data_IF_420097424781
#
_entry.id   IF_420097424781
#
_cell.length_a   1.000
_cell.length_b   1.000
_cell.length_c   1.000
_cell.angle_alpha   90.00
_cell.angle_beta   90.00
_cell.angle_gamma   90.00
#
_symmetry.space_group_name_H-M   'P 1'
#
loop_
_entity.id
_entity.type
_entity.pdbx_description
1 polymer ?
#
# COMPACT_ATOMS: atom_id res chain seq x y z
N UNK A 1 1.02 44.73 23.80
CA UNK A 1 1.67 44.64 22.32
C UNK A 1 2.35 43.38 22.55
N UNK A 2 2.97 43.76 23.76
CA UNK A 2 4.44 42.60 24.18
C UNK A 2 3.81 41.46 24.58
N UNK A 3 2.69 40.91 25.06
CA UNK A 3 1.66 39.86 24.90
C UNK A 3 1.75 39.15 24.01
N UNK A 4 1.46 39.62 22.69
CA UNK A 4 1.09 38.95 21.12
C UNK A 4 2.56 38.59 20.71
N UNK A 5 3.71 39.39 20.89
CA UNK A 5 5.20 39.10 20.75
C UNK A 5 5.46 37.80 21.32
N UNK A 6 5.60 37.69 22.39
CA UNK A 6 5.94 36.23 23.15
C UNK A 6 5.30 35.10 22.72
N UNK A 7 4.04 34.92 22.35
CA UNK A 7 3.37 33.98 21.75
C UNK A 7 3.48 33.48 20.53
N UNK A 8 4.45 34.49 19.30
CA UNK A 8 4.72 34.17 18.56
C UNK A 8 5.98 33.40 18.34
N UNK A 9 6.94 33.80 19.20
CA UNK A 9 8.57 33.28 19.39
C UNK A 9 8.15 32.29 19.80
N UNK A 10 6.78 31.91 21.01
CA UNK A 10 6.97 30.04 21.41
C UNK A 10 6.61 29.59 20.70
N UNK A 11 5.68 29.84 19.62
CA UNK A 11 5.53 28.80 18.60
C UNK A 11 6.27 28.83 17.68
N UNK A 12 7.16 29.51 17.43
CA UNK A 12 8.41 29.45 16.63
C UNK A 12 9.44 28.37 16.85
N UNK A 13 9.58 28.22 18.01
CA UNK A 13 10.72 27.37 18.71
C UNK A 13 9.87 25.78 18.69
N UNK A 14 8.78 25.58 18.91
CA UNK A 14 7.68 24.19 18.84
C UNK A 14 7.88 23.62 17.58
N UNK A 15 8.45 24.46 16.20
CA UNK A 15 8.36 24.08 14.88
C UNK A 15 9.89 23.87 14.55
N UNK A 16 10.60 24.80 15.01
CA UNK A 16 12.17 24.58 14.52
C UNK A 16 13.07 23.18 15.65
N UNK A 17 12.44 22.28 16.17
CA UNK A 17 13.05 21.45 16.69
C UNK A 17 14.23 21.55 18.15
N UNK A 18 14.61 23.13 18.58
CA UNK A 18 15.79 23.39 19.49
C UNK A 18 15.51 22.93 20.56
N UNK A 19 14.00 22.96 21.26
CA UNK A 19 13.40 23.64 22.30
C UNK A 19 13.28 22.39 23.32
N UNK A 20 13.97 21.28 23.24
CA UNK A 20 13.47 19.84 24.14
C UNK A 20 14.80 19.48 24.90
N UNK A 21 15.63 19.71 24.37
CA UNK A 21 17.44 18.81 24.78
C UNK A 21 17.31 19.77 26.45
N UNK A 22 17.13 20.17 27.02
CA UNK A 22 17.44 20.90 28.39
C UNK A 22 16.90 20.93 29.40
N UNK A 23 16.07 20.00 29.94
CA UNK A 23 15.09 19.63 30.87
C UNK A 23 15.17 17.83 31.68
N UNK A 24 16.03 17.57 31.69
CA UNK A 24 16.23 16.42 32.39
C UNK A 24 17.89 16.15 32.77
N UNK A 25 18.44 16.65 33.80
CA UNK A 25 19.37 16.33 34.18
C UNK A 25 19.47 15.89 35.61
N UNK A 26 20.07 15.01 36.09
CA UNK A 26 20.01 14.68 37.42
C UNK A 26 21.37 15.31 37.32
N UNK A 27 22.22 15.70 38.78
CA UNK A 27 23.48 16.57 39.21
C UNK A 27 24.38 15.41 38.70
N UNK A 28 25.55 15.14 37.68
CA UNK A 28 26.53 14.21 38.01
C UNK A 28 27.55 14.81 38.78
N UNK A 29 28.36 13.94 39.43
CA UNK A 29 29.54 14.87 40.44
C UNK A 29 30.52 15.39 39.28
N UNK A 30 31.18 16.43 39.34
CA UNK A 30 32.67 17.83 38.90
C UNK A 30 33.02 16.78 37.87
N UNK A 31 33.69 15.28 38.52
CA UNK A 31 34.82 14.75 38.32
C UNK A 31 35.21 13.77 36.59
N UNK A 32 33.49 13.64 36.37
CA UNK A 32 33.38 12.55 35.19
C UNK A 32 33.45 13.14 33.40
N UNK A 33 33.26 14.96 34.26
CA UNK A 33 33.11 15.28 32.61
C UNK A 33 34.23 15.55 31.83
N UNK A 34 35.55 15.76 33.02
CA UNK A 34 37.02 15.99 32.29
C UNK A 34 37.48 14.72 31.94
N UNK A 35 37.04 13.34 31.42
CA UNK A 35 37.93 12.32 31.38
C UNK A 35 37.54 11.82 30.09
N UNK A 36 36.32 12.26 29.36
CA UNK A 36 35.80 11.97 28.83
C UNK A 36 35.83 13.00 27.27
N UNK A 37 36.47 14.23 27.13
CA UNK A 37 36.96 15.00 26.12
C UNK A 37 38.60 14.95 25.95
N UNK A 38 38.90 13.76 26.43
CA UNK A 38 40.88 14.13 26.13
C UNK A 38 41.03 13.62 24.77
N UNK A 39 40.36 13.53 23.74
CA UNK A 39 41.18 12.76 22.64
C UNK A 39 40.77 13.17 21.42
N UNK A 40 41.48 14.45 20.78
CA UNK A 40 41.01 15.51 20.23
C UNK A 40 41.14 14.61 18.25
N UNK A 41 41.36 13.72 18.10
CA UNK A 41 41.08 12.59 16.94
C UNK A 41 39.13 12.16 17.02
N UNK A 42 38.60 11.83 17.91
CA UNK A 42 37.40 11.87 18.12
C UNK A 42 36.52 13.22 18.24
N UNK A 43 35.86 13.76 17.83
CA UNK A 43 34.92 14.70 17.46
C UNK A 43 33.97 14.19 18.42
N UNK A 44 32.85 14.49 19.71
CA UNK A 44 32.05 14.02 20.14
C UNK A 44 30.51 13.69 19.01
N UNK A 45 30.87 12.92 18.53
CA UNK A 45 29.68 12.74 17.76
C UNK A 45 28.45 12.11 18.06
N UNK A 46 27.39 13.26 17.80
CA UNK A 46 26.07 13.74 18.78
C UNK A 46 25.68 12.07 18.62
N UNK A 47 25.31 11.22 19.44
CA UNK A 47 24.59 10.14 19.22
C UNK A 47 23.48 10.20 18.10
N UNK A 48 23.37 10.17 16.70
CA UNK A 48 22.39 9.83 16.02
C UNK A 48 21.59 8.76 16.78
N UNK A 49 20.33 9.20 17.25
CA UNK A 49 19.47 8.28 17.51
C UNK A 49 18.73 7.45 16.63
N UNK A 50 19.62 6.16 16.24
CA UNK A 50 19.05 5.29 15.24
C UNK A 50 17.41 4.76 15.99
N UNK A 51 16.64 4.38 14.94
CA UNK A 51 15.77 3.75 15.31
C UNK A 51 15.82 2.36 15.70
N UNK A 52 15.33 2.06 16.97
CA UNK A 52 15.58 0.06 16.89
C UNK A 52 15.12 -0.41 16.05
N UNK A 53 15.72 -1.33 14.92
CA UNK A 53 15.25 -2.48 14.02
C UNK A 53 13.85 -3.00 13.96
N UNK A 54 13.09 -3.38 15.77
CA UNK A 54 11.85 -3.72 15.96
C UNK A 54 10.73 -2.65 16.07
N UNK A 55 11.41 -1.50 16.63
CA UNK A 55 10.44 -0.38 16.23
C UNK A 55 10.42 0.19 14.73
N UNK A 56 11.38 0.24 13.84
CA UNK A 56 11.03 0.40 12.60
C UNK A 56 9.92 -0.76 11.58
N UNK A 57 10.51 -1.13 11.97
CA UNK A 57 9.42 -3.07 11.17
C UNK A 57 7.76 -3.00 12.15
N UNK A 58 7.83 -2.68 13.17
CA UNK A 58 6.61 -2.65 13.86
C UNK A 58 5.28 -1.66 13.30
N UNK A 59 6.46 -0.53 13.87
CA UNK A 59 5.58 1.34 12.67
C UNK A 59 5.31 0.84 11.27
N UNK A 60 6.11 0.34 10.39
CA UNK A 60 5.53 0.07 8.75
C UNK A 60 4.77 -1.07 8.99
N UNK A 61 4.73 -2.00 9.75
CA UNK A 61 3.96 -3.24 9.85
C UNK A 61 2.09 -2.05 10.48
N UNK A 62 2.20 -1.52 11.56
CA UNK A 62 1.03 -1.42 12.00
C UNK A 62 0.36 -0.25 11.05
N UNK A 63 1.20 0.94 10.37
CA UNK A 63 0.92 1.31 9.63
C UNK A 63 -0.06 1.35 8.02
N UNK A 64 0.95 0.21 7.85
CA UNK A 64 0.26 -0.58 6.47
C UNK A 64 -0.91 -1.51 7.00
N UNK A 65 -1.12 -2.00 8.07
CA UNK A 65 -2.64 -3.05 8.42
C UNK A 65 -3.09 -1.66 8.54
N UNK A 66 -3.14 -0.43 8.59
CA UNK A 66 -4.26 0.38 9.11
C UNK A 66 -4.99 0.96 7.75
N UNK A 67 -3.63 1.15 7.06
CA UNK A 67 -4.03 2.14 5.77
C UNK A 67 -4.65 1.01 4.99
N UNK A 68 -4.41 -0.43 4.73
CA UNK A 68 -5.07 -1.36 3.99
C UNK A 68 -6.44 -1.74 4.72
N UNK A 69 -6.54 -1.53 6.10
CA UNK A 69 -7.94 -1.86 6.90
C UNK A 69 -8.63 -0.91 5.99
N UNK A 70 -8.76 0.14 6.24
CA UNK A 70 -9.61 1.46 5.77
C UNK A 70 -9.79 1.48 4.36
N UNK A 71 -9.06 0.83 3.82
CA UNK A 71 -8.80 0.84 1.83
C UNK A 71 -9.84 -0.52 1.70
N UNK A 72 -10.20 -1.76 2.52
CA UNK A 72 -10.48 -2.98 2.33
C UNK A 72 -12.22 -2.80 2.63
N UNK A 73 -12.13 -2.16 3.95
CA UNK A 73 -13.58 -2.07 4.41
C UNK A 73 -14.75 -0.93 3.45
N UNK A 74 -14.03 -0.36 2.45
CA UNK A 74 -14.56 0.41 1.35
C UNK A 74 -14.95 -0.87 0.55
N UNK A 75 -13.48 -1.12 -0.10
CA UNK A 75 -14.04 -2.16 -1.27
C UNK A 75 -15.44 -3.13 -0.80
N UNK A 76 -15.18 -4.09 0.51
CA UNK A 76 -16.20 -5.08 1.04
C UNK A 76 -18.03 -4.26 1.11
N UNK A 77 -17.81 -2.68 1.10
CA UNK A 77 -19.07 -1.69 1.57
C UNK A 77 -19.77 -1.57 -0.19
N UNK A 78 -18.57 -1.40 -0.83
CA UNK A 78 -18.49 -0.92 -2.27
C UNK A 78 -19.48 -2.39 -3.03
N UNK A 79 -19.17 -3.62 -2.49
CA UNK A 79 -20.20 -4.96 -3.03
C UNK A 79 -21.70 -4.91 -2.11
N UNK A 80 -21.88 -4.75 -0.53
CA UNK A 80 -22.67 -5.23 0.30
C UNK A 80 -23.68 -3.97 0.78
N UNK A 81 -22.99 -3.23 0.75
CA UNK A 81 -23.81 -1.78 1.01
C UNK A 81 -23.85 -0.39 0.04
N UNK A 82 -23.06 0.13 -0.81
CA UNK A 82 -23.42 1.31 -1.17
C UNK A 82 -24.40 0.93 -2.38
N UNK A 83 -24.23 -0.25 -3.08
CA UNK A 83 -25.12 -0.13 -4.22
C UNK A 83 -26.78 -0.26 -3.59
N UNK A 84 -27.49 -0.36 -2.69
CA UNK A 84 -28.50 -0.45 -1.84
C UNK A 84 -28.61 1.11 -1.39
N UNK A 85 -27.58 2.20 -0.38
CA UNK A 85 -27.78 3.12 -0.04
C UNK A 85 -27.15 4.31 -0.62
N UNK A 86 -26.74 4.14 -1.62
CA UNK A 86 -25.93 5.44 -2.49
C UNK A 86 -26.35 5.49 -3.74
N UNK A 87 -27.07 4.44 -4.37
CA UNK A 87 -26.95 3.86 -5.74
C UNK A 87 -28.26 3.45 -5.98
N UNK A 88 -29.38 3.84 -5.18
CA UNK A 88 -30.58 2.99 -5.55
C UNK A 88 -31.46 3.49 -6.78
N UNK A 89 -31.12 3.97 -7.60
CA UNK A 89 -31.59 4.54 -8.91
C UNK A 89 -31.28 3.35 -9.95
N UNK A 90 -32.32 2.38 -10.68
CA UNK A 90 -31.74 1.67 -11.68
C UNK A 90 -31.85 0.15 -11.04
N UNK A 91 -31.58 -0.81 -11.97
CA UNK A 91 -31.29 -2.35 -11.41
C UNK A 91 -30.13 -2.30 -10.80
N UNK A 92 -30.39 -3.67 -10.39
CA UNK A 92 -28.93 -4.11 -8.67
C UNK A 92 -27.53 -4.26 -9.48
N UNK A 93 -27.54 -4.41 -11.21
CA UNK A 93 -26.33 -4.62 -11.47
C UNK A 93 -25.67 -2.89 -11.96
N UNK A 94 -26.41 -2.16 -12.39
CA UNK A 94 -25.84 -0.64 -12.55
C UNK A 94 -25.75 -0.21 -11.48
N UNK A 95 -26.50 -0.47 -10.51
CA UNK A 95 -26.35 -0.26 -8.56
C UNK A 95 -24.76 -0.57 -8.56
N UNK A 96 -24.43 -2.18 -8.51
CA UNK A 96 -23.29 -2.19 -7.94
C UNK A 96 -22.29 -1.75 -9.10
N UNK A 97 -22.41 -1.56 -10.77
CA UNK A 97 -21.35 -0.93 -11.39
C UNK A 97 -21.02 0.21 -10.98
N UNK A 98 -22.12 1.24 -10.84
CA UNK A 98 -21.53 2.43 -10.19
C UNK A 98 -21.11 2.59 -8.88
N UNK A 99 -21.25 1.56 -8.02
CA UNK A 99 -20.53 1.69 -6.63
C UNK A 99 -18.95 1.25 -6.68
N UNK A 100 -18.97 0.02 -7.51
CA UNK A 100 -17.69 -0.30 -8.33
C UNK A 100 -16.53 0.30 -8.78
N UNK A 101 -17.48 1.89 -9.64
CA UNK A 101 -16.61 3.07 -10.55
C UNK A 101 -16.21 4.10 -9.32
N UNK A 102 -17.27 4.23 -8.23
CA UNK A 102 -16.35 4.82 -7.05
C UNK A 102 -15.18 4.31 -6.30
N UNK A 103 -15.12 2.66 -6.15
CA UNK A 103 -14.21 2.09 -5.83
C UNK A 103 -13.11 2.34 -6.93
N UNK A 104 -12.83 2.77 -8.07
CA UNK A 104 -12.24 3.04 -8.91
C UNK A 104 -11.49 4.01 -8.79
N UNK A 105 -12.09 4.96 -8.48
CA UNK A 105 -11.45 6.55 -8.33
C UNK A 105 -10.78 6.23 -7.33
N UNK A 106 -9.73 6.25 -6.27
CA UNK A 106 -9.10 6.05 -5.42
C UNK A 106 -7.87 5.06 -6.40
N UNK A 107 -8.03 4.60 -7.01
CA UNK A 107 -6.68 4.56 -7.75
C UNK A 107 -6.04 4.85 -8.93
N UNK A 108 -6.59 5.97 -9.67
CA UNK A 108 -6.28 7.30 -10.14
C UNK A 108 -6.43 8.53 -9.28
N UNK A 109 -6.52 8.53 -8.12
CA UNK A 109 -6.33 9.31 -7.34
C UNK A 109 -4.52 9.17 -6.63
N UNK A 110 -4.29 7.84 -6.69
CA UNK A 110 -3.25 7.88 -6.23
C UNK A 110 -1.99 7.75 -6.73
N UNK A 111 -1.68 8.06 -7.92
CA UNK A 111 -0.32 8.96 -8.80
C UNK A 111 -0.44 9.80 -8.11
N UNK A 112 -1.51 10.82 -8.52
CA UNK A 112 -1.87 12.52 -7.75
C UNK A 112 -0.96 11.92 -6.09
N UNK A 113 -1.35 11.33 -5.36
CA UNK A 113 -1.19 11.40 -3.74
C UNK A 113 0.75 11.30 -4.12
N UNK A 114 0.82 9.95 -5.07
CA UNK A 114 2.30 9.36 -5.17
C UNK A 114 3.11 10.99 -5.38
N UNK A 115 2.69 11.88 -6.47
CA UNK A 115 3.21 12.82 -7.08
C UNK A 115 3.48 13.82 -5.83
N UNK A 116 2.43 14.25 -5.25
CA UNK A 116 2.06 15.43 -3.96
C UNK A 116 3.03 14.71 -3.03
N UNK A 117 2.80 13.62 -2.28
CA UNK A 117 3.20 13.24 -1.32
C UNK A 117 5.16 12.54 -1.24
N UNK A 118 5.07 12.36 -2.81
CA UNK A 118 6.54 12.11 -2.91
C UNK A 118 7.42 13.59 -3.09
N UNK A 119 7.01 13.71 -3.54
CA UNK A 119 7.27 15.49 -3.72
C UNK A 119 8.00 16.12 -2.62
N UNK A 120 6.46 16.45 -1.62
CA UNK A 120 7.29 16.92 0.41
C UNK A 120 8.19 15.39 1.00
N UNK A 121 7.97 14.02 0.75
CA UNK A 121 8.80 12.52 1.45
C UNK A 121 9.97 13.30 0.36
N UNK A 122 10.62 13.43 -0.71
CA UNK A 122 12.18 14.04 -0.92
C UNK A 122 12.55 15.10 -0.39
N UNK A 123 11.64 16.20 -0.29
CA UNK A 123 12.29 17.36 0.11
C UNK A 123 12.17 17.76 1.98
N UNK A 124 10.60 17.37 2.40
CA UNK A 124 10.83 17.76 3.64
C UNK A 124 10.97 16.55 4.46
N UNK A 125 10.84 15.63 4.47
CA UNK A 125 11.17 14.21 5.19
C UNK A 125 9.99 13.23 4.77
N UNK A 126 10.41 11.92 5.20
CA UNK A 126 9.29 10.95 5.28
C UNK A 126 8.59 10.87 6.13
N UNK A 127 8.96 11.15 7.38
CA UNK A 127 7.89 10.65 8.34
C UNK A 127 7.28 12.03 8.38
N UNK A 128 7.16 13.00 8.40
CA UNK A 128 6.32 14.13 8.07
C UNK A 128 5.53 13.73 7.17
N UNK A 129 5.51 13.36 5.77
CA UNK A 129 5.00 13.17 5.00
C UNK A 129 3.86 12.03 4.64
N UNK A 130 4.30 10.84 5.56
CA UNK A 130 4.06 9.68 6.47
C UNK A 130 2.52 9.72 6.90
N UNK A 131 2.62 11.16 8.10
CA UNK A 131 1.90 11.69 9.14
C UNK A 131 0.98 12.34 8.28
N UNK A 132 0.87 12.91 7.02
CA UNK A 132 -0.35 13.89 6.62
C UNK A 132 -0.74 12.72 5.36
N UNK A 133 0.12 11.83 4.95
CA UNK A 133 -0.69 10.66 4.34
C UNK A 133 -1.53 10.02 4.92
N UNK A 134 -1.62 9.45 6.39
CA UNK A 134 -2.29 8.61 7.12
C UNK A 134 -3.48 10.17 7.75
N UNK A 135 -3.26 11.11 8.15
CA UNK A 135 -4.23 11.84 8.12
C UNK A 135 -5.42 12.18 7.55
N UNK A 136 -4.28 12.44 5.75
CA UNK A 136 -6.00 12.91 4.65
C UNK A 136 -6.78 11.65 4.56
N UNK A 137 -6.05 10.33 4.54
CA UNK A 137 -6.58 8.89 4.31
C UNK A 137 -7.58 8.42 5.29
N UNK A 138 -7.34 8.65 6.42
CA UNK A 138 -8.11 8.43 7.63
C UNK A 138 -9.07 9.47 7.82
N UNK A 139 -8.74 10.71 7.81
CA UNK A 139 -10.09 11.45 7.86
C UNK A 139 -11.21 11.53 6.50
N UNK A 140 -10.72 11.03 5.38
CA UNK A 140 -11.67 10.66 4.44
C UNK A 140 -12.61 9.77 4.36
N UNK A 141 -12.07 8.81 5.34
CA UNK A 141 -12.50 7.16 5.97
C UNK A 141 -13.49 6.96 6.98
N UNK A 142 -13.33 8.26 7.81
CA UNK A 142 -14.08 8.33 8.92
C UNK A 142 -15.50 9.45 8.39
N UNK A 143 -15.10 10.34 7.38
CA UNK A 143 -16.01 10.92 6.80
C UNK A 143 -16.96 10.12 6.03
N UNK A 144 -16.67 9.17 5.68
CA UNK A 144 -17.65 7.40 4.32
C UNK A 144 -18.28 7.08 5.58
N UNK A 145 -18.53 6.68 6.86
CA UNK A 145 -19.03 6.76 8.10
C UNK A 145 -19.57 7.67 8.27
N UNK A 146 -19.74 9.14 8.05
CA UNK A 146 -20.67 9.38 8.61
C UNK A 146 -21.08 10.31 7.74
N UNK A 147 -21.40 9.96 6.47
CA UNK A 147 -22.34 10.54 5.62
C UNK A 147 -23.69 10.13 5.51
N UNK A 148 -24.77 11.37 5.21
CA UNK A 148 -26.03 10.68 4.62
C UNK A 148 -26.35 9.70 3.48
N UNK A 149 -27.18 8.94 3.70
CA UNK A 149 -27.57 8.27 2.65
C UNK A 149 -28.61 8.92 1.04
N UNK A 150 -28.63 8.21 0.16
CA UNK A 150 -29.54 8.76 -0.71
C UNK A 150 -30.64 9.07 -0.86
N UNK A 151 -30.82 8.32 0.37
CA UNK A 151 -32.64 8.53 0.68
C UNK A 151 -32.86 10.20 1.30
N UNK A 152 -31.59 10.76 2.58
CA UNK A 152 -31.64 11.78 2.62
C UNK A 152 -31.51 13.26 2.30
N UNK A 153 -30.64 12.81 1.20
CA UNK A 153 -29.67 13.99 0.52
C UNK A 153 -29.57 14.24 -1.39
N UNK A 154 -30.18 12.71 -1.42
CA UNK A 154 -30.24 12.66 -3.20
C UNK A 154 -29.00 12.22 -3.69
N UNK A 155 -28.53 12.67 -4.94
CA UNK A 155 -27.15 12.91 -5.41
C UNK A 155 -26.11 13.36 -5.01
N UNK A 156 -26.64 13.96 -3.76
CA UNK A 156 -25.29 14.59 -3.02
C UNK A 156 -24.26 13.53 -2.67
N UNK A 157 -25.24 12.26 -2.19
CA UNK A 157 -24.59 10.99 -1.42
C UNK A 157 -23.44 10.74 -1.78
N UNK A 158 -23.67 10.35 -3.27
CA UNK A 158 -22.86 9.19 -3.90
C UNK A 158 -21.76 10.37 -4.41
N UNK A 159 -21.79 11.89 -4.51
CA UNK A 159 -20.93 12.64 -4.79
C UNK A 159 -19.88 12.56 -3.78
N UNK A 160 -20.49 13.05 -2.47
CA UNK A 160 -19.68 12.81 -1.29
C UNK A 160 -19.01 11.52 -1.30
N UNK A 161 -19.84 10.82 -1.76
CA UNK A 161 -18.62 9.23 -1.42
C UNK A 161 -17.40 9.39 -2.20
N UNK A 162 -17.79 9.55 -3.30
CA UNK A 162 -16.48 9.89 -4.63
C UNK A 162 -15.63 10.79 -3.66
N UNK A 163 -16.02 11.53 -3.62
CA UNK A 163 -15.14 12.72 -3.22
C UNK A 163 -13.98 12.43 -1.87
N UNK A 164 -14.53 11.72 -1.08
CA UNK A 164 -13.73 10.67 0.00
C UNK A 164 -13.40 10.18 -0.02
N UNK A 165 -13.70 9.11 -1.34
CA UNK A 165 -12.84 8.34 -1.81
C UNK A 165 -11.56 8.88 -2.71
N UNK A 166 -11.58 9.72 -3.59
CA UNK A 166 -10.75 10.65 -4.08
C UNK A 166 -9.22 10.89 -3.13
N UNK A 167 -10.34 11.38 -2.03
CA UNK A 167 -8.97 12.00 -0.33
C UNK A 167 -8.54 10.36 -0.03
N UNK A 168 -9.20 9.55 0.22
CA UNK A 168 -8.63 7.82 0.56
C UNK A 168 -7.54 7.72 -0.22
N UNK A 169 -7.56 7.50 -1.42
CA UNK A 169 -6.49 7.57 -2.59
C UNK A 169 -5.57 8.18 -2.62
N UNK A 170 -5.56 9.65 -2.71
CA UNK A 170 -4.64 10.19 -2.48
C UNK A 170 -3.66 10.37 -1.44
N UNK A 171 -4.47 10.19 -0.23
CA UNK A 171 -3.23 9.44 1.45
C UNK A 171 -3.01 8.30 1.03
N UNK A 172 -3.49 6.89 0.68
CA UNK A 172 -2.71 5.82 0.12
C UNK A 172 -1.79 5.80 -1.00
N UNK A 173 -1.46 6.95 -1.70
CA UNK A 173 -0.74 6.95 -2.95
C UNK A 173 0.66 7.46 -2.33
N UNK A 174 0.86 8.18 -1.35
CA UNK A 174 1.84 8.69 -0.81
C UNK A 174 2.52 7.77 0.40
N UNK A 175 1.51 6.65 0.68
CA UNK A 175 2.14 5.85 2.28
C UNK A 175 2.86 5.51 1.89
N UNK A 176 2.48 4.24 0.60
CA UNK A 176 3.62 3.04 0.72
C UNK A 176 4.62 2.98 0.72
N UNK A 177 4.98 3.63 -0.67
CA UNK A 177 6.66 3.89 -0.85
C UNK A 177 7.81 4.76 0.41
N UNK A 178 6.58 5.22 1.19
CA UNK A 178 7.37 6.22 2.68
C UNK A 178 7.49 4.99 3.68
N UNK A 179 6.71 3.74 3.94
CA UNK A 179 6.81 2.91 4.76
C UNK A 179 7.85 1.60 3.72
N UNK A 180 7.94 1.42 2.64
CA UNK A 180 8.55 0.48 2.32
C UNK A 180 9.85 0.70 2.45
N UNK A 181 10.14 2.00 1.94
CA UNK A 181 11.76 2.83 2.08
C UNK A 181 12.23 2.91 3.42
N UNK A 182 11.45 3.12 4.46
CA UNK A 182 11.27 3.27 6.01
C UNK A 182 11.93 2.34 6.38
N UNK A 183 11.39 0.90 6.04
CA UNK A 183 11.91 -0.42 6.04
C UNK A 183 13.05 -0.73 5.64
N UNK A 184 13.25 -0.66 4.47
CA UNK A 184 14.60 -1.22 3.40
C UNK A 184 15.50 -0.53 4.12
N UNK A 185 15.96 1.11 4.31
CA UNK A 185 17.06 1.90 4.63
C UNK A 185 17.19 1.85 6.25
N UNK A 186 16.51 1.10 6.55
CA UNK A 186 16.56 0.93 8.00
C UNK A 186 17.29 -0.92 8.10
N UNK A 187 17.51 -1.35 7.18
CA UNK A 187 17.72 -2.81 7.30
C UNK A 187 19.40 -3.03 6.78
N UNK A 188 19.62 -4.34 7.54
CA UNK A 188 21.19 -4.60 7.17
C UNK A 188 21.44 -4.91 5.75
N UNK A 189 23.02 -4.74 5.44
CA UNK A 189 22.96 -5.12 4.15
C UNK A 189 22.97 -6.63 4.00
N UNK A 190 21.93 -7.55 2.82
CA UNK A 190 21.46 -8.71 2.34
C UNK A 190 20.31 -9.29 3.42
N UNK A 191 19.84 -8.02 3.89
CA UNK A 191 18.16 -8.24 4.67
C UNK A 191 17.24 -7.39 4.15
N UNK A 192 17.30 -6.54 2.73
CA UNK A 192 16.49 -5.53 2.35
C UNK A 192 14.92 -6.23 1.88
N UNK A 193 14.84 -7.39 1.90
CA UNK A 193 13.71 -7.82 1.16
C UNK A 193 12.65 -8.51 2.40
N UNK A 194 14.22 -9.13 3.34
CA UNK A 194 12.99 -8.96 4.78
C UNK A 194 12.35 -8.22 5.13
N UNK A 195 13.43 -7.31 5.61
CA UNK A 195 12.93 -5.72 6.28
C UNK A 195 12.12 -5.53 5.32
N UNK A 196 11.59 -5.11 3.95
CA UNK A 196 10.80 -4.80 2.90
C UNK A 196 9.16 -5.40 3.15
N UNK A 197 9.44 -6.92 3.55
CA UNK A 197 8.06 -7.40 3.54
C UNK A 197 7.47 -6.88 4.76
N UNK A 198 7.66 -6.20 5.88
CA UNK A 198 6.97 -5.95 7.11
C UNK A 198 5.92 -5.18 6.63
N UNK A 199 5.95 -4.00 5.53
CA UNK A 199 4.83 -3.15 4.87
C UNK A 199 3.87 -3.90 4.18
N UNK A 200 4.33 -4.96 3.78
CA UNK A 200 3.50 -6.11 2.76
C UNK A 200 2.71 -6.59 3.89
N UNK A 201 2.90 -7.16 4.61
CA UNK A 201 2.26 -7.90 5.59
C UNK A 201 1.17 -7.35 6.57
N UNK A 202 1.14 -5.75 5.89
CA UNK A 202 0.25 -5.37 6.28
C UNK A 202 -1.34 -5.44 5.26
N UNK A 203 -1.10 -5.72 4.26
CA UNK A 203 -2.06 -5.78 3.28
C UNK A 203 -3.10 -7.59 3.57
N UNK A 204 -2.27 -8.18 3.82
CA UNK A 204 -2.88 -9.69 4.92
C UNK A 204 -3.73 -9.59 5.72
N UNK A 205 -3.36 -8.64 6.34
CA UNK A 205 -3.76 -8.32 8.14
C UNK A 205 -5.27 -7.10 8.21
N UNK A 206 -4.74 -6.19 7.04
CA UNK A 206 -5.67 -5.38 6.81
C UNK A 206 -6.95 -6.31 6.87
N UNK A 207 -6.78 -6.96 5.56
CA UNK A 207 -7.77 -8.09 4.84
C UNK A 207 -8.65 -8.92 6.04
N UNK A 208 -8.36 -9.41 6.84
CA UNK A 208 -8.68 -9.90 7.42
C UNK A 208 -9.15 -9.03 8.72
N UNK A 209 -8.55 -8.53 9.28
CA UNK A 209 -9.87 -7.45 9.97
C UNK A 209 -10.68 -6.95 9.32
N UNK A 210 -10.65 -5.98 8.34
CA UNK A 210 -11.72 -5.72 7.48
C UNK A 210 -12.96 -6.49 7.43
N UNK A 211 -12.68 -7.76 6.85
CA UNK A 211 -13.03 -8.92 6.19
C UNK A 211 -14.18 -9.11 7.72
N UNK A 212 -13.19 -9.43 8.82
CA UNK A 212 -13.34 -9.75 9.77
C UNK A 212 -14.62 -9.57 10.71
N UNK A 213 -14.25 -8.30 10.55
CA UNK A 213 -15.80 -6.87 11.29
C UNK A 213 -16.42 -7.12 10.75
N UNK A 214 -16.64 -6.89 8.98
CA UNK A 214 -18.20 -7.43 8.43
C UNK A 214 -18.89 -8.46 9.05
N UNK A 215 -18.17 -9.80 8.49
CA UNK A 215 -18.75 -10.51 9.21
C UNK A 215 -19.07 -10.66 10.49
N UNK A 216 -18.37 -10.29 11.64
CA UNK A 216 -18.75 -10.11 12.88
C UNK A 216 -20.07 -9.53 13.14
N UNK A 217 -20.59 -7.99 12.36
CA UNK A 217 -21.23 -7.21 12.18
C UNK A 217 -23.04 -8.01 12.09
N UNK A 218 -22.34 -8.60 10.57
CA UNK A 218 -23.66 -9.42 9.97
C UNK A 218 -23.89 -10.74 10.41
N UNK A 219 -23.21 -11.37 11.48
CA UNK A 219 -23.54 -12.45 12.91
C UNK A 219 -24.24 -11.71 13.48
N UNK A 220 -24.05 -10.86 13.85
CA UNK A 220 -24.19 -9.84 15.70
C UNK A 220 -25.66 -8.62 15.26
N UNK A 221 -25.95 -8.06 13.89
CA UNK A 221 -26.96 -7.69 13.40
C UNK A 221 -28.01 -7.99 12.46
N UNK A 222 -29.19 -7.71 13.10
CA UNK A 222 -30.00 -8.38 11.71
C UNK A 222 -29.98 -7.29 10.54
N UNK A 223 -30.14 -7.60 9.35
CA UNK A 223 -30.82 -6.86 7.96
C UNK A 223 -30.91 -4.93 8.29
N UNK A 224 -31.50 -5.33 9.05
CA UNK A 224 -32.06 -3.40 9.07
C UNK A 224 -31.38 -2.83 10.12
N UNK A 225 -30.66 -3.50 11.32
CA UNK A 225 -29.87 -2.67 12.13
C UNK A 225 -27.96 -2.74 11.17
N UNK A 226 -27.66 -3.71 10.25
CA UNK A 226 -27.04 -3.55 9.43
C UNK A 226 -26.92 -2.57 8.58
N UNK A 227 -27.87 -2.32 7.36
CA UNK A 227 -27.93 -1.28 6.87
C UNK A 227 -28.78 0.35 7.30
N UNK A 228 -29.04 0.07 8.93
CA UNK A 228 -29.34 1.45 8.83
C UNK A 228 -28.19 2.01 9.61
N UNK A 229 -27.16 1.12 10.97
CA UNK A 229 -26.09 1.95 11.42
C UNK A 229 -24.71 0.93 11.45
N UNK A 230 -25.09 0.01 11.33
CA UNK A 230 -23.75 -1.46 11.28
C UNK A 230 -22.70 -0.90 10.24
N UNK A 231 -23.43 -0.98 8.72
CA UNK A 231 -21.86 -0.59 7.81
C UNK A 231 -21.39 0.64 8.20
N UNK A 232 -21.55 1.64 8.86
CA UNK A 232 -20.62 2.70 9.44
C UNK A 232 -19.95 2.58 10.33
N UNK A 233 -20.15 1.22 11.30
CA UNK A 233 -18.99 1.01 12.70
C UNK A 233 -17.99 0.61 12.23
N UNK A 234 -17.16 0.14 11.09
CA UNK A 234 -15.87 -0.28 10.65
C UNK A 234 -15.18 1.26 10.08
N UNK A 235 -15.82 2.38 9.58
CA UNK A 235 -15.18 3.28 9.12
C UNK A 235 -15.01 4.59 10.30
N UNK A 236 -16.24 4.13 11.40
CA UNK A 236 -16.21 5.35 12.87
C UNK A 236 -14.81 4.74 13.09
N UNK A 237 -14.88 3.22 13.38
CA UNK A 237 -13.77 2.39 14.03
C UNK A 237 -12.45 3.08 13.70
N UNK A 238 -11.96 3.33 11.87
CA UNK A 238 -10.80 4.01 11.77
C UNK A 238 -10.51 5.22 12.50
N UNK A 239 -11.35 5.91 12.84
CA UNK A 239 -10.39 6.91 13.74
C UNK A 239 -10.04 6.62 15.10
N UNK A 240 -10.07 5.19 15.79
CA UNK A 240 -9.16 5.04 16.58
C UNK A 240 -7.61 4.25 16.00
N UNK A 241 -8.20 3.39 14.82
CA UNK A 241 -6.72 3.12 14.27
C UNK A 241 -5.85 4.43 13.57
N UNK A 242 -6.66 5.18 13.23
CA UNK A 242 -5.81 6.87 12.61
C UNK A 242 -4.75 7.13 14.07
N UNK A 243 -5.24 7.35 15.18
CA UNK A 243 -4.97 7.76 17.21
C UNK A 243 -3.39 6.58 16.97
N UNK A 244 -3.63 5.05 16.84
CA UNK A 244 -2.84 4.32 17.08
C UNK A 244 -1.83 4.81 16.02
N UNK A 245 -2.33 4.59 14.61
CA UNK A 245 -0.99 5.25 13.60
C UNK A 245 0.16 6.11 14.04
N UNK A 246 -0.91 7.59 14.08
CA UNK A 246 -0.26 8.74 14.58
C UNK A 246 0.89 8.17 15.92
N UNK A 247 0.28 7.99 16.71
CA UNK A 247 1.30 8.00 17.76
C UNK A 247 2.43 7.08 17.79
N UNK A 248 2.41 5.93 17.09
CA UNK A 248 3.37 4.86 16.39
C UNK A 248 4.38 5.95 15.79
N UNK A 249 4.29 6.53 14.71
CA UNK A 249 4.71 7.25 13.67
C UNK A 249 5.30 8.61 13.76
N UNK A 250 5.02 9.20 15.35
CA UNK A 250 5.25 10.68 15.89
C UNK A 250 6.83 10.21 16.34
N UNK A 251 6.96 8.95 17.03
CA UNK A 251 7.96 8.45 17.65
C UNK A 251 9.11 7.93 16.82
N UNK A 252 9.17 7.76 15.59
CA UNK A 252 10.04 7.33 14.39
C UNK A 252 10.75 8.80 14.46
N UNK A 253 12.36 8.80 13.77
CA UNK A 253 13.07 9.39 13.79
C UNK A 253 13.20 9.15 12.52
N UNK A 254 13.69 10.35 11.63
CA UNK A 254 14.29 9.84 10.19
C UNK A 254 14.69 9.45 9.28
N UNK A 255 14.95 8.69 8.19
CA UNK A 255 15.60 7.91 8.21
C UNK A 255 17.32 8.09 7.56
N UNK A 256 18.48 7.51 8.07
CA UNK A 256 19.60 7.86 7.60
C UNK A 256 19.63 8.37 6.51
N UNK A 257 19.12 7.23 5.26
CA UNK A 257 19.54 7.65 4.03
C UNK A 257 19.31 9.26 3.59
N UNK A 258 17.88 9.64 4.11
CA UNK A 258 17.73 11.16 3.81
C UNK A 258 18.69 12.00 4.95
N UNK A 259 18.94 11.96 5.17
CA UNK A 259 19.96 12.61 6.16
C UNK A 259 20.86 12.63 5.70
N UNK A 260 21.63 12.07 5.05
CA UNK A 260 22.88 11.82 4.56
C UNK A 260 22.65 12.80 3.06
N UNK A 261 21.66 12.49 2.27
CA UNK A 261 20.79 13.32 1.49
C UNK A 261 21.09 14.88 1.20
N UNK A 262 20.23 15.32 2.75
CA UNK A 262 20.35 16.50 3.55
C UNK A 262 21.69 17.15 2.90
N UNK A 263 22.67 16.04 4.02
CA UNK A 263 24.04 16.83 4.16
C UNK A 263 24.95 17.00 2.86
N UNK A 264 24.75 15.96 1.86
CA UNK A 264 25.13 16.27 0.79
C UNK A 264 24.67 17.14 -0.29
N UNK A 265 23.66 18.14 -0.29
CA UNK A 265 23.01 18.50 -0.82
C UNK A 265 22.48 18.11 -2.30
N UNK A 266 22.30 16.71 -2.23
CA UNK A 266 21.83 15.85 -3.21
C UNK A 266 20.52 15.87 -3.53
N UNK A 267 19.54 16.97 -3.11
CA UNK A 267 17.98 17.41 -3.15
C UNK A 267 17.32 17.82 -4.42
N UNK A 268 16.76 16.70 -5.55
CA UNK A 268 16.37 17.38 -6.13
C UNK A 268 15.02 18.05 -6.31
N UNK A 269 14.70 19.23 -7.55
CA UNK A 269 13.85 20.41 -7.09
C UNK A 269 12.32 20.02 -7.49
N UNK A 270 11.77 18.77 -8.76
CA UNK A 270 10.78 18.35 -8.99
C UNK A 270 11.32 16.95 -9.07
N UNK A 271 11.15 15.85 -8.06
CA UNK A 271 11.49 14.17 -8.17
C UNK A 271 10.25 14.01 -9.23
N UNK A 272 9.03 14.04 -9.36
CA UNK A 272 8.14 13.12 -10.19
C UNK A 272 8.42 13.95 -11.47
N UNK A 273 8.78 15.34 -12.10
CA UNK A 273 9.67 15.48 -13.03
C UNK A 273 10.77 14.47 -13.18
N UNK A 274 11.55 14.61 -13.12
CA UNK A 274 12.63 14.01 -13.34
C UNK A 274 12.53 12.10 -13.18
N UNK A 275 11.83 11.83 -12.57
CA UNK A 275 11.37 10.60 -12.34
C UNK A 275 10.38 10.25 -14.22
N UNK A 276 9.98 11.06 -14.53
CA UNK A 276 9.35 10.96 -15.97
C UNK A 276 9.78 11.46 -16.83
N UNK A 277 10.97 12.53 -16.64
CA UNK A 277 11.62 12.68 -17.90
C UNK A 277 13.16 12.05 -18.33
N UNK A 278 13.67 11.77 -16.84
CA UNK A 278 14.83 10.82 -17.07
C UNK A 278 15.04 9.45 -16.95
N UNK A 279 14.05 8.95 -16.11
CA UNK A 279 13.76 7.59 -15.98
C UNK A 279 11.99 6.56 -16.50
N UNK A 280 11.64 7.17 -18.05
CA UNK A 280 10.54 7.28 -18.29
C UNK A 280 10.89 5.32 -18.89
N UNK A 281 11.36 4.91 -19.21
CA UNK A 281 11.60 3.64 -19.19
C UNK A 281 11.78 2.38 -18.27
N UNK A 282 12.48 3.06 -16.94
CA UNK A 282 12.07 2.38 -15.76
C UNK A 282 11.12 2.09 -15.22
N UNK A 283 9.97 3.44 -15.49
CA UNK A 283 8.92 3.82 -14.64
C UNK A 283 8.10 2.69 -15.35
N UNK A 284 7.98 2.91 -16.76
CA UNK A 284 7.15 2.10 -17.40
C UNK A 284 7.24 0.30 -17.65
N UNK A 285 8.37 -0.14 -17.18
CA UNK A 285 9.34 -1.24 -17.24
C UNK A 285 8.67 -1.63 -15.53
N UNK A 286 9.44 -1.16 -14.54
CA UNK A 286 8.67 -1.29 -13.08
C UNK A 286 6.90 -1.30 -12.97
N UNK A 287 6.06 -0.56 -13.88
CA UNK A 287 4.62 -0.30 -13.76
C UNK A 287 4.28 -2.02 -14.60
N UNK A 288 4.39 -2.00 -15.46
CA UNK A 288 4.34 -3.53 -16.20
C UNK A 288 4.81 -4.84 -15.30
N UNK A 289 5.99 -4.56 -14.81
CA UNK A 289 6.68 -5.80 -13.78
C UNK A 289 5.74 -5.89 -12.60
N UNK A 290 4.91 -5.06 -12.32
CA UNK A 290 4.18 -5.00 -10.66
C UNK A 290 2.44 -5.68 -11.30
N UNK A 291 2.37 -5.66 -12.72
CA UNK A 291 0.94 -5.79 -13.20
C UNK A 291 0.09 -6.93 -12.65
N UNK A 292 0.59 -8.05 -12.87
CA UNK A 292 0.11 -9.34 -13.09
C UNK A 292 -0.23 -9.48 -11.05
N UNK A 293 0.80 -9.21 -10.27
CA UNK A 293 0.74 -9.07 -9.44
C UNK A 293 -0.59 -8.80 -8.47
N UNK A 294 -1.36 -6.83 -9.36
CA UNK A 294 -2.35 -6.69 -8.93
C UNK A 294 -3.42 -7.04 -9.58
N UNK A 295 -3.73 -7.24 -10.75
CA UNK A 295 -4.60 -8.43 -11.79
C UNK A 295 -4.93 -9.70 -10.80
N UNK A 296 -3.83 -10.33 -10.37
CA UNK A 296 -4.27 -11.66 -9.36
C UNK A 296 -4.75 -11.35 -8.19
N UNK A 297 -4.36 -10.07 -7.35
CA UNK A 297 -4.87 -9.81 -6.03
C UNK A 297 -6.63 -9.30 -6.38
N UNK A 298 -7.06 -8.47 -7.49
CA UNK A 298 -8.11 -8.03 -7.11
C UNK A 298 -9.22 -9.27 -7.98
N UNK A 299 -8.41 -9.99 -8.87
CA UNK A 299 -9.69 -11.38 -9.33
C UNK A 299 -9.58 -12.37 -7.87
N UNK A 300 -9.00 -12.45 -6.98
CA UNK A 300 -8.95 -13.40 -6.03
C UNK A 300 -9.81 -12.86 -4.99
N UNK A 301 -9.95 -11.30 -5.06
CA UNK A 301 -10.69 -10.55 -3.85
C UNK A 301 -11.70 -10.33 -4.35
N UNK A 302 -11.74 -9.70 -5.14
CA UNK A 302 -13.16 -8.81 -5.59
C UNK A 302 -13.97 -9.19 -6.92
N UNK A 303 -13.49 -9.77 -7.90
CA UNK A 303 -13.76 -10.65 -8.30
C UNK A 303 -14.67 -11.75 -8.25
N UNK A 304 -13.42 -12.62 -7.54
CA UNK A 304 -13.76 -14.22 -6.68
C UNK A 304 -14.95 -13.84 -5.89
N UNK A 305 -15.57 -12.71 -5.06
CA UNK A 305 -16.53 -12.41 -4.14
C UNK A 305 -17.84 -12.26 -5.06
N UNK A 306 -17.53 -11.01 -6.02
CA UNK A 306 -18.58 -10.87 -6.70
C UNK A 306 -19.25 -12.63 -7.52
N UNK A 307 -18.28 -13.08 -8.13
CA UNK A 307 -18.67 -14.17 -9.23
C UNK A 307 -19.24 -15.43 -8.24
N UNK A 308 -18.44 -16.18 -6.95
CA UNK A 308 -18.87 -16.62 -6.40
C UNK A 308 -20.06 -16.50 -5.37
N UNK A 309 -20.26 -15.09 -4.98
CA UNK A 309 -22.09 -15.05 -4.65
C UNK A 309 -22.72 -14.59 -5.69
N UNK A 310 -22.68 -14.18 -6.70
CA UNK A 310 -24.22 -14.24 -7.78
C UNK A 310 -23.96 -14.91 -8.86
N UNK A 311 -22.98 -15.68 -9.35
CA UNK A 311 -22.72 -17.07 -10.25
C UNK A 311 -22.97 -17.95 -10.07
N UNK A 312 -21.85 -18.59 -9.11
CA UNK A 312 -21.73 -19.70 -8.13
C UNK A 312 -22.91 -20.15 -6.91
N UNK A 313 -23.35 -19.03 -6.51
CA UNK A 313 -24.31 -19.48 -5.91
C UNK A 313 -24.22 -19.48 -4.29
N UNK A 314 -23.10 -19.41 -4.02
CA UNK A 314 -22.41 -19.43 -2.45
C UNK A 314 -23.11 -18.37 -1.24
N UNK A 315 -23.29 -18.68 -0.17
CA UNK A 315 -23.58 -17.89 0.53
C UNK A 315 -22.29 -16.85 1.27
N UNK A 316 -22.81 -15.43 1.12
CA UNK A 316 -22.12 -14.43 1.67
C UNK A 316 -20.95 -15.01 2.53
N UNK A 317 -21.49 -15.15 3.50
CA UNK A 317 -20.69 -15.37 4.69
C UNK A 317 -20.00 -16.99 4.22
N UNK A 318 -19.92 -18.30 3.34
CA UNK A 318 -19.22 -18.65 3.36
C UNK A 318 -18.40 -18.65 2.20
N UNK A 319 -18.26 -17.94 1.89
CA UNK A 319 -17.74 -17.17 0.41
C UNK A 319 -16.08 -16.34 1.30
N UNK A 320 -17.26 -15.66 2.47
CA UNK A 320 -16.12 -14.33 2.92
C UNK A 320 -14.67 -15.06 3.96
N UNK A 321 -15.35 -16.49 4.28
CA UNK A 321 -14.97 -17.59 5.15
C UNK A 321 -13.59 -18.21 3.97
N UNK A 322 -13.81 -18.59 3.07
CA UNK A 322 -13.25 -19.15 2.30
C UNK A 322 -11.75 -18.09 1.48
N UNK A 323 -12.15 -16.94 1.41
CA UNK A 323 -11.27 -16.25 1.32
C UNK A 323 -10.40 -15.67 2.81
N UNK A 324 -11.01 -15.58 3.39
CA UNK A 324 -9.80 -15.32 5.15
C UNK A 324 -8.62 -16.27 5.03
N UNK A 325 -9.59 -17.95 4.96
CA UNK A 325 -8.85 -18.47 4.52
C UNK A 325 -7.29 -18.61 3.62
N UNK A 326 -7.85 -18.44 2.20
CA UNK A 326 -6.85 -18.14 1.39
C UNK A 326 -6.12 -16.79 1.70
N UNK A 327 -6.85 -15.83 2.22
CA UNK A 327 -5.39 -14.85 2.55
C UNK A 327 -4.38 -14.94 3.79
N UNK A 328 -4.98 -16.13 4.58
CA UNK A 328 -3.55 -16.82 5.19
C UNK A 328 -2.50 -17.14 4.61
N UNK A 329 -2.67 -17.72 3.39
CA UNK A 329 -1.76 -18.84 2.65
C UNK A 329 -0.79 -16.95 1.80
N UNK A 330 -1.29 -15.81 1.81
CA UNK A 330 -0.60 -14.99 1.18
C UNK A 330 -0.01 -14.26 2.31
N UNK A 331 -0.45 -13.94 3.82
CA UNK A 331 0.60 -13.79 4.98
C UNK A 331 1.51 -14.76 4.58
N UNK A 332 1.48 -15.89 4.61
CA UNK A 332 2.36 -17.03 4.85
C UNK A 332 3.34 -17.46 3.79
N UNK A 333 3.14 -16.61 2.46
CA UNK A 333 4.15 -16.25 1.28
C UNK A 333 4.88 -15.51 0.55
N UNK A 334 4.56 -14.39 2.26
CA UNK A 334 5.30 -13.26 1.84
C UNK A 334 6.38 -13.39 2.56
N UNK A 335 6.44 -13.70 3.87
CA UNK A 335 7.91 -13.89 4.33
C UNK A 335 9.08 -15.22 3.85
N UNK A 336 8.22 -15.82 3.30
CA UNK A 336 8.83 -17.15 2.01
C UNK A 336 9.29 -16.63 1.33
N UNK A 337 9.07 -15.55 0.03
CA UNK A 337 9.38 -15.12 -0.87
C UNK A 337 10.50 -14.30 -0.39
N UNK A 338 10.55 -13.18 0.46
CA UNK A 338 11.75 -12.63 1.05
C UNK A 338 12.80 -13.39 1.48
N UNK A 339 12.62 -14.29 2.34
CA UNK A 339 14.12 -15.22 2.62
C UNK A 339 14.59 -15.60 1.47
N UNK A 340 13.92 -15.80 0.74
CA UNK A 340 13.95 -16.45 -1.16
C UNK A 340 14.81 -15.67 -1.95
N UNK A 341 14.12 -14.21 -2.10
CA UNK A 341 14.31 -12.98 -2.14
C UNK A 341 15.60 -12.04 -2.08
N UNK A 342 15.97 -12.74 -0.45
CA UNK A 342 17.63 -11.86 0.11
C UNK A 342 18.67 -13.13 -0.10
N UNK A 343 18.77 -14.00 -0.34
CA UNK A 343 19.61 -15.57 -1.22
C UNK A 343 19.57 -15.06 -2.97
N UNK A 344 18.40 -15.12 -3.83
CA UNK A 344 18.78 -15.58 -4.63
C UNK A 344 18.05 -14.28 -5.39
N UNK A 345 18.18 -13.13 -4.95
CA UNK A 345 17.54 -11.94 -6.11
C UNK A 345 16.16 -11.80 -5.95
N UNK A 346 15.79 -10.35 -5.45
CA UNK A 346 15.00 -10.08 -6.15
C UNK A 346 13.87 -10.20 -6.65
N UNK A 347 14.65 -10.54 -8.53
CA UNK A 347 14.17 -10.30 -9.92
C UNK A 347 14.06 -12.02 -9.70
N UNK A 348 14.52 -12.30 -9.15
CA UNK A 348 14.44 -14.03 -9.48
C UNK A 348 13.55 -14.65 -9.00
N UNK A 349 12.94 -14.36 -8.34
CA UNK A 349 11.34 -14.80 -6.71
C UNK A 349 10.41 -14.14 -8.20
N UNK A 350 10.64 -13.06 -8.64
CA UNK A 350 9.55 -12.44 -9.18
C UNK A 350 9.38 -13.12 -10.28
N UNK A 351 10.36 -13.19 -11.38
CA UNK A 351 10.09 -14.31 -12.75
C UNK A 351 9.57 -15.67 -12.23
N UNK A 352 10.51 -16.23 -10.72
CA UNK A 352 9.70 -17.74 -10.87
C UNK A 352 8.14 -17.63 -10.26
N UNK A 353 7.84 -16.78 -9.45
CA UNK A 353 6.20 -16.65 -8.96
C UNK A 353 5.06 -15.80 -10.00
N UNK A 354 6.31 -15.15 -11.56
CA UNK A 354 4.97 -14.93 -12.62
C UNK A 354 4.83 -15.95 -13.31
N UNK A 355 6.08 -17.07 -13.29
CA UNK A 355 5.67 -18.45 -14.66
C UNK A 355 4.80 -19.24 -13.66
N UNK A 356 4.51 -19.21 -12.39
CA UNK A 356 3.71 -19.64 -11.47
C UNK A 356 2.44 -19.32 -11.99
N UNK A 357 2.06 -17.91 -11.67
CA UNK A 357 0.57 -17.19 -12.41
C UNK A 357 0.32 -17.33 -13.53
N UNK A 358 1.64 -17.64 -14.62
CA UNK A 358 1.17 -18.12 -15.88
C UNK A 358 0.11 -19.52 -15.75
N UNK A 359 1.34 -20.12 -15.48
CA UNK A 359 0.52 -21.87 -15.32
C UNK A 359 -0.89 -21.61 -14.41
N UNK A 360 -0.94 -21.02 -13.30
CA UNK A 360 -2.19 -21.04 -12.68
C UNK A 360 -3.47 -20.33 -13.29
N UNK A 361 -3.23 -19.83 -14.26
CA UNK A 361 -3.80 -19.14 -15.01
C UNK A 361 -4.75 -19.66 -16.56
N UNK A 362 -4.10 -21.38 -16.39
CA UNK A 362 -5.05 -22.40 -17.33
C UNK A 362 -5.62 -23.05 -16.04
N UNK A 363 -5.30 -23.05 -14.97
CA UNK A 363 -6.22 -23.94 -13.66
C UNK A 363 -6.96 -23.21 -13.13
N UNK A 364 -7.58 -22.33 -13.37
CA UNK A 364 -8.01 -20.95 -12.62
C UNK A 364 -9.80 -21.89 -12.86
N UNK A 365 -9.91 -21.61 -14.29
CA UNK A 365 -11.39 -22.00 -14.90
C UNK A 365 -11.66 -23.55 -14.45
N UNK A 366 -11.01 -24.66 -14.49
CA UNK A 366 -11.47 -25.67 -13.39
C UNK A 366 -11.88 -25.98 -12.25
N UNK A 367 -11.05 -24.76 -11.65
CA UNK A 367 -11.06 -24.79 -9.95
C UNK A 367 -11.91 -24.08 -9.47
N UNK A 368 -12.01 -22.58 -10.38
CA UNK A 368 -13.19 -21.94 -9.84
C UNK A 368 -14.78 -22.51 -10.13
N UNK A 369 -14.51 -23.11 -10.95
CA UNK A 369 -16.13 -23.86 -11.82
C UNK A 369 -16.25 -25.02 -11.46
N UNK A 370 -15.25 -25.43 -10.40
CA UNK A 370 -15.09 -26.89 -10.00
C UNK A 370 -17.04 -27.24 -9.19
N UNK A 371 -17.53 -26.32 -9.18
CA UNK A 371 -18.70 -26.84 -8.34
C UNK A 371 -18.67 -27.15 -7.23
N UNK A 372 -18.09 -26.84 -6.26
CA UNK A 372 -17.76 -27.68 -5.00
C UNK A 372 -16.43 -27.05 -4.06
N UNK A 373 -17.21 -26.88 -2.95
CA UNK A 373 -15.89 -25.81 -2.02
C UNK A 373 -14.88 -26.24 -1.83
N UNK A 374 -14.19 -27.58 -2.23
CA UNK A 374 -12.61 -27.63 -1.90
C UNK A 374 -12.02 -26.84 -3.32
N UNK A 375 -12.59 -27.27 -4.33
CA UNK A 375 -12.29 -26.60 -5.96
C UNK A 375 -12.04 -24.87 -5.42
N UNK A 376 -12.95 -24.59 -4.94
CA UNK A 376 -13.21 -22.81 -4.69
C UNK A 376 -12.19 -22.62 -3.76
N UNK A 377 -12.16 -23.39 -2.57
CA UNK A 377 -10.57 -22.99 -1.92
C UNK A 377 -9.53 -22.91 -2.23
N UNK A 378 -9.07 -24.19 -2.78
CA UNK A 378 -7.30 -24.60 -3.58
C UNK A 378 -7.66 -23.34 -4.39
N UNK A 379 -8.68 -23.32 -5.54
CA UNK A 379 -8.44 -21.59 -6.52
C UNK A 379 -8.39 -20.86 -5.26
N UNK A 380 -8.53 -20.22 -4.38
CA UNK A 380 -8.60 -18.97 -3.40
C UNK A 380 -6.74 -18.87 -3.08
N UNK A 381 -6.58 -20.21 -2.16
CA UNK A 381 -5.49 -20.53 -1.66
C UNK A 381 -4.32 -20.59 -2.18
N UNK A 382 -4.51 -21.01 -3.48
CA UNK A 382 -3.40 -20.99 -4.32
C UNK A 382 -2.64 -19.56 -5.15
N UNK A 383 -3.97 -19.11 -5.35
CA UNK A 383 -3.92 -17.85 -6.41
C UNK A 383 -3.53 -16.52 -5.21
N UNK A 384 -3.97 -16.88 -3.80
CA UNK A 384 -2.99 -15.73 -3.09
C UNK A 384 -1.54 -16.07 -2.66
N UNK A 385 -1.34 -17.41 -2.59
CA UNK A 385 -0.13 -17.93 -2.23
C UNK A 385 0.93 -17.33 -3.24
N UNK A 386 0.00 -17.29 -4.57
CA UNK A 386 1.50 -16.93 -5.75
C UNK A 386 1.76 -15.43 -6.11
N UNK A 387 0.21 -14.57 -5.05
CA UNK A 387 0.24 -13.26 -5.03
C UNK A 387 1.00 -12.66 -3.40
N UNK A 388 1.26 -13.79 -2.87
CA UNK A 388 2.13 -13.17 -1.47
C UNK A 388 3.40 -13.87 -2.17
N UNK A 389 3.83 -14.70 -2.78
CA UNK A 389 5.28 -14.87 -3.50
C UNK A 389 5.50 -13.70 -4.31
N UNK A 390 4.78 -13.08 -4.77
CA UNK A 390 5.53 -11.82 -6.12
C UNK A 390 5.32 -10.71 -4.95
N UNK A 391 4.50 -10.45 -4.05
CA UNK A 391 4.24 -9.08 -3.43
C UNK A 391 5.58 -9.20 -2.22
N UNK A 392 6.26 -10.08 -1.59
CA UNK A 392 6.67 -10.10 -0.58
C UNK A 392 8.19 -9.03 -1.01
N UNK A 393 8.84 -9.64 -2.30
CA UNK A 393 9.58 -8.66 -2.68
C UNK A 393 9.63 -7.49 -3.95
N UNK A 394 8.65 -7.66 -3.58
CA UNK A 394 8.02 -6.65 -4.74
C UNK A 394 8.35 -4.66 -4.17
N UNK A 395 8.46 -4.53 -3.34
CA UNK A 395 8.65 -3.04 -2.55
C UNK A 395 10.06 -3.03 -2.59
N UNK A 396 11.22 -3.97 -2.89
CA UNK A 396 12.52 -3.77 -2.67
C UNK A 396 12.71 -3.55 -4.28
N UNK A 397 12.17 -4.46 -4.62
CA UNK A 397 12.26 -4.67 -6.20
C UNK A 397 12.06 -3.24 -6.88
N UNK A 398 10.80 -2.81 -6.49
CA UNK A 398 10.54 -1.63 -7.22
C UNK A 398 11.34 -0.52 -6.64
N UNK A 399 11.85 -0.11 -5.52
CA UNK A 399 12.75 0.81 -4.76
C UNK A 399 14.13 0.52 -5.12
N UNK A 400 14.57 -0.17 -5.79
CA UNK A 400 15.97 -0.48 -6.10
C UNK A 400 16.18 0.01 -7.94
N UNK A 401 14.60 -0.01 -8.24
CA UNK A 401 15.02 0.55 -9.75
C UNK A 401 15.33 2.50 -9.58
N UNK A 402 15.23 2.89 -8.82
CA UNK A 402 15.62 4.30 -8.98
C UNK A 402 16.73 4.93 -7.86
N UNK A 403 17.36 5.72 -7.91
CA UNK A 403 18.51 6.36 -7.39
C UNK A 403 17.68 7.19 -6.28
N UNK A 404 18.70 7.28 -4.97
CA UNK A 404 17.91 7.57 -3.68
C UNK A 404 17.61 9.48 -3.79
N UNK A 405 17.95 9.75 -4.79
CA UNK A 405 17.65 11.12 -4.76
C UNK A 405 16.23 10.79 -4.88
N UNK A 406 15.43 10.10 -5.63
CA UNK A 406 14.31 10.29 -7.00
C UNK A 406 13.31 8.42 -6.17
N UNK A 407 13.89 8.02 -5.49
CA UNK A 407 13.74 6.64 -4.56
C UNK A 407 11.88 6.72 -4.74
N UNK A 408 11.78 7.53 -3.92
CA UNK A 408 10.35 7.17 -3.29
C UNK A 408 9.28 7.92 -4.24
N UNK A 409 9.54 8.72 -4.72
CA UNK A 409 8.67 9.21 -6.13
C UNK A 409 8.65 8.16 -6.95
N UNK A 410 9.90 7.25 -7.56
CA UNK A 410 10.01 6.77 -8.24
C UNK A 410 9.03 5.36 -7.81
N UNK A 411 9.05 4.72 -6.87
CA UNK A 411 9.00 3.83 -6.28
C UNK A 411 7.06 3.75 -6.07
N UNK A 412 7.17 4.46 -5.65
CA UNK A 412 5.61 5.20 -5.48
C UNK A 412 4.84 5.34 -6.27
N UNK A 413 5.33 5.93 -7.50
CA UNK A 413 4.60 6.18 -9.12
C UNK A 413 4.27 4.88 -9.95
N UNK A 414 5.71 4.32 -9.43
CA UNK A 414 5.68 2.77 -10.37
C UNK A 414 4.64 1.33 -9.76
N UNK A 415 4.61 1.80 -8.51
CA UNK A 415 3.43 0.89 -7.56
C UNK A 415 2.04 0.92 -8.02
N UNK A 416 1.64 2.81 -7.99
CA UNK A 416 0.45 3.24 -7.65
C UNK A 416 0.33 3.25 -9.55
N UNK A 417 0.94 3.33 -10.59
CA UNK A 417 0.87 3.23 -12.02
C UNK A 417 0.53 1.76 -12.47
N UNK A 418 0.65 0.87 -11.35
CA UNK A 418 1.08 -0.93 -11.79
C UNK A 418 -0.55 -1.03 -10.71
N UNK A 419 -1.30 -0.20 -10.21
CA UNK A 419 -2.64 -0.19 -9.54
C UNK A 419 -3.43 0.10 -10.15
N UNK A 420 -3.33 1.09 -11.31
CA UNK A 420 -4.01 1.79 -12.08
C UNK A 420 -4.39 0.52 -13.22
N UNK A 421 -3.52 -0.16 -14.09
CA UNK A 421 -3.09 -1.12 -14.84
C UNK A 421 -3.87 -2.55 -14.32
N UNK A 422 -3.54 -2.68 -13.69
CA UNK A 422 -3.60 -4.28 -13.28
C UNK A 422 -5.01 -4.25 -11.91
N UNK A 423 -5.37 -3.44 -11.11
CA UNK A 423 -6.29 -3.36 -10.08
C UNK A 423 -7.88 -2.95 -10.88
N UNK A 424 -7.73 -1.37 -11.30
CA UNK A 424 -9.03 -0.82 -11.30
C UNK A 424 -9.69 -1.43 -12.31
N UNK A 425 -9.30 -2.15 -13.39
CA UNK A 425 -10.22 -2.29 -14.19
C UNK A 425 -10.07 -3.93 -14.67
N UNK A 426 -8.94 -4.77 -13.72
CA UNK A 426 -9.44 -6.10 -13.31
C UNK A 426 -10.91 -6.90 -13.09
N UNK A 427 -11.57 -6.21 -11.47
CA UNK A 427 -12.45 -6.92 -11.69
C UNK A 427 -13.68 -6.59 -12.83
N UNK A 428 -14.08 -5.77 -13.31
CA UNK A 428 -14.71 -5.39 -14.10
C UNK A 428 -14.65 -6.04 -15.61
N UNK A 429 -13.31 -6.38 -15.95
CA UNK A 429 -13.07 -6.75 -17.18
C UNK A 429 -12.93 -8.46 -16.99
N UNK A 430 -12.54 -9.04 -15.85
CA UNK A 430 -12.88 -10.59 -15.42
C UNK A 430 -14.10 -11.03 -15.44
N UNK A 431 -15.34 -9.84 -14.62
CA UNK A 431 -16.81 -10.21 -14.44
C UNK A 431 -17.67 -10.40 -16.37
N UNK A 432 -16.80 -9.25 -16.68
CA UNK A 432 -17.10 -8.99 -18.63
C UNK A 432 -16.86 -10.13 -18.87
N UNK A 433 -15.88 -11.07 -19.13
CA UNK A 433 -14.93 -11.92 -19.64
C UNK A 433 -15.97 -13.59 -19.32
N UNK A 434 -15.76 -13.31 -18.27
CA UNK A 434 -16.65 -14.66 -17.35
C UNK A 434 -18.05 -14.42 -17.64
N UNK A 435 -18.78 -13.51 -17.76
CA UNK A 435 -20.21 -13.46 -18.27
C UNK A 435 -20.11 -14.22 -19.80
N UNK A 436 -19.73 -13.67 -20.88
CA UNK A 436 -19.62 -13.75 -22.14
C UNK A 436 -18.87 -14.38 -22.57
N UNK A 437 -17.73 -14.96 -21.98
CA UNK A 437 -17.04 -16.47 -22.80
C UNK A 437 -16.58 -17.27 -21.73
N UNK A 438 -17.39 -17.07 -20.28
CA UNK A 438 -17.10 -17.87 -19.43
C UNK A 438 -15.48 -18.14 -18.41
N UNK A 439 -14.93 -18.83 -17.39
CA UNK A 439 -13.82 -18.43 -16.51
C UNK A 439 -12.90 -19.02 -17.50
N UNK A 440 -12.62 -19.55 -18.25
CA UNK A 440 -11.33 -20.17 -19.17
C UNK A 440 -10.66 -18.44 -19.94
N UNK A 441 -11.79 -17.83 -20.37
CA UNK A 441 -11.52 -16.38 -20.68
C UNK A 441 -11.14 -15.34 -19.31
N UNK A 442 -11.41 -15.81 -18.60
CA UNK A 442 -10.48 -15.02 -17.40
C UNK A 442 -9.31 -15.54 -16.79
N UNK A 443 -9.08 -16.86 -16.71
CA UNK A 443 -7.44 -17.40 -16.75
C UNK A 443 -6.91 -17.01 -18.29
N UNK A 444 -7.65 -17.15 -19.06
CA UNK A 444 -6.48 -16.50 -20.30
C UNK A 444 -5.77 -14.84 -19.67
N UNK A 445 -7.20 -14.17 -19.72
CA UNK A 445 -6.32 -12.97 -18.63
C UNK A 445 -4.99 -12.58 -17.80
N UNK A 446 -5.39 -13.77 -16.75
CA UNK A 446 -4.20 -13.99 -15.87
C UNK A 446 -2.90 -14.11 -16.92
N UNK A 447 -2.86 -14.98 -17.65
CA UNK A 447 -2.04 -15.77 -18.64
C UNK A 447 -1.59 -14.08 -19.81
N UNK A 448 -2.03 -13.76 -20.38
CA UNK A 448 -1.50 -12.44 -20.78
C UNK A 448 -0.88 -11.13 -20.00
N UNK A 449 -2.20 -10.99 -18.45
CA UNK A 449 -1.10 -10.13 -17.36
C UNK A 449 0.16 -10.44 -17.48
N UNK A 450 0.17 -11.81 -16.56
CA UNK A 450 1.52 -12.46 -16.51
C UNK A 450 2.56 -12.80 -17.51
N UNK A 451 2.39 -12.94 -18.83
CA UNK A 451 3.43 -12.52 -19.95
C UNK A 451 4.17 -11.29 -20.39
N UNK A 452 3.16 -10.24 -19.72
CA UNK A 452 3.18 -8.81 -19.93
C UNK A 452 4.72 -8.29 -18.51
N UNK A 453 3.86 -9.01 -17.53
CA UNK A 453 4.88 -9.28 -16.31
C UNK A 453 6.44 -9.63 -16.55
N UNK A 454 6.40 -10.92 -16.94
CA UNK A 454 7.74 -11.62 -17.07
C UNK A 454 8.36 -11.38 -18.48
N UNK A 455 7.78 -10.36 -19.51
CA UNK A 455 8.44 -9.59 -20.67
C UNK A 455 9.19 -8.49 -19.83
N UNK A 456 8.75 -8.02 -18.71
CA UNK A 456 9.00 -6.69 -18.49
C UNK A 456 10.06 -6.35 -17.42
N UNK A 457 10.13 -7.75 -16.77
CA UNK A 457 11.17 -8.30 -15.51
C UNK A 457 12.43 -8.61 -16.68
N UNK A 458 12.48 -9.54 -17.33
CA UNK A 458 13.58 -9.94 -18.45
C UNK A 458 14.39 -8.49 -19.13
N UNK A 459 13.04 -7.44 -19.56
CA UNK A 459 13.86 -6.54 -20.15
C UNK A 459 14.57 -5.69 -18.73
N UNK A 460 13.97 -5.38 -17.74
CA UNK A 460 15.50 -4.85 -16.78
C UNK A 460 16.34 -5.59 -16.41
N UNK A 461 16.23 -7.18 -16.69
CA UNK A 461 17.82 -7.85 -16.35
C UNK A 461 18.55 -7.57 -17.34
N UNK A 462 18.45 -7.05 -18.98
CA UNK A 462 19.09 -6.88 -19.46
C UNK A 462 19.59 -5.21 -20.25
N UNK A 463 19.10 -4.76 -18.91
CA UNK A 463 19.50 -3.31 -19.31
C UNK A 463 20.52 -3.01 -17.70
N UNK A 464 20.49 -4.03 -16.63
CA UNK A 464 21.28 -4.17 -15.55
C UNK A 464 22.78 -4.50 -16.36
N UNK A 465 22.61 -5.81 -16.89
CA UNK A 465 23.76 -6.73 -18.12
C UNK A 465 24.14 -6.04 -18.89
N UNK A 466 23.83 -4.95 -19.12
CA UNK A 466 24.38 -4.08 -20.72
C UNK A 466 25.63 -3.05 -19.65
N UNK A 467 26.70 -3.25 -20.72
CA UNK A 467 27.82 -2.21 -19.33
C UNK A 467 27.27 -1.30 -20.32
N UNK A 468 28.16 0.00 -18.91
CA UNK A 468 27.23 1.75 -19.14
C UNK A 468 27.84 1.87 -20.90
N UNK A 469 27.48 2.35 -21.66
CA UNK A 469 28.30 2.97 -22.24
C UNK A 469 28.53 4.67 -22.91
N UNK A 470 27.49 4.82 -21.56
CA UNK A 470 27.52 6.23 -21.44
C UNK A 470 28.86 7.41 -20.82
N UNK A 471 29.74 6.11 -19.78
CA UNK A 471 30.85 6.57 -19.20
C UNK A 471 32.05 7.39 -20.11
N UNK A 472 32.18 7.07 -20.96
CA UNK A 472 33.69 7.21 -22.41
C UNK A 472 32.94 8.10 -23.28
N UNK A 473 31.90 9.07 -23.15
CA UNK A 473 31.62 10.33 -24.11
C UNK A 473 31.78 11.94 -23.25
N UNK A 474 32.09 11.63 -21.98
CA UNK A 474 32.13 12.85 -21.16
C UNK A 474 33.87 13.26 -20.99
N UNK A 475 34.91 12.35 -21.63
CA UNK A 475 36.31 12.66 -21.63
C UNK A 475 37.10 12.62 -22.92
N UNK A 476 36.33 13.66 -23.78
CA UNK A 476 36.71 13.66 -24.91
C UNK A 476 36.19 15.50 -25.45
#
# INVERSE_FOLDING_TARGET
>A
VEARANAKAELSDVFSGRGICCMVRRPMSNDDSLRACGNPRNPCNPRTSHNSPGRVLFASLVGTTIEFFDFYIYATAAVLVFPKLFFPAGDAASATLQSLATFALAFFARPVGSAVFGHFGDRVGRKATLVAALLTMGLSTVLIGALPTYDAIGFAAPLLLALCRFGQGLGLGGEWGGAVLLATENAPPGKQAWYGMFPQLGAPLGFICSTGIFLLLTELLTDTQFFVWGWRVPFLASALLVFVGLYVRLRLTETPAFQRAIENNERVRLPVLTVVTEYPGTLVLGTLAATATFVLFYLMTVFSLSWGTTALGYPRRTFLILQMIGVVFFGLTIPLSALMADRRGNRTVLIGATLAIIVFGFVLAPLFGSGNTWGVLCYLALGLALMGLTYGPLGTALAELFPTSVRYTGASLTFNLAGIVGASLAPYAATWLAGRYGLSAVGYYVVGAGSVTAAALFALRQRESAPSQSADLRIS
#
